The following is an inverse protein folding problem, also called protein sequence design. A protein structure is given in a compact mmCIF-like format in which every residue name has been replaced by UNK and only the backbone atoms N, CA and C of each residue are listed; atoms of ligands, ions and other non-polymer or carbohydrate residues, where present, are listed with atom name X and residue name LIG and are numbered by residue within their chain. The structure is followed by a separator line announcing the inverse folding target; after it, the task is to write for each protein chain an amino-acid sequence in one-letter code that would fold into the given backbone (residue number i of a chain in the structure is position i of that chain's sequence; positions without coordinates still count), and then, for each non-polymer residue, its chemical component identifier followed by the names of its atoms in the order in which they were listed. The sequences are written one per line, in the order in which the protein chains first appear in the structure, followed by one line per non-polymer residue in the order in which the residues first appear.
data_IF_693374153634
#
_entry.id   IF_693374153634
#
_cell.length_a   1.000
_cell.length_b   1.000
_cell.length_c   1.000
_cell.angle_alpha   90.00
_cell.angle_beta   90.00
_cell.angle_gamma   90.00
#
_symmetry.space_group_name_H-M   'P 1'
#
loop_
_entity.id
_entity.type
_entity.pdbx_description
1 polymer ?
#
# COMPACT_ATOMS: atom_id res chain seq x y z
N UNK A 1 -10.87 -21.25 16.39
CA UNK A 1 -9.99 -20.45 15.25
C UNK A 1 -10.35 -20.79 13.70
N UNK A 2 -11.08 -19.80 13.23
CA UNK A 2 -11.36 -19.88 11.97
C UNK A 2 -9.97 -20.24 11.11
N UNK A 3 -9.86 -21.60 9.98
CA UNK A 3 -8.58 -21.71 9.40
C UNK A 3 -8.67 -20.65 8.85
N UNK A 4 -7.57 -19.90 8.80
CA UNK A 4 -7.14 -19.11 7.53
C UNK A 4 -6.85 -19.66 6.01
N UNK A 5 -7.65 -19.18 4.98
CA UNK A 5 -7.75 -19.41 3.83
C UNK A 5 -6.52 -19.13 2.90
N UNK A 6 -5.67 -19.62 2.64
CA UNK A 6 -5.07 -19.65 2.10
C UNK A 6 -4.33 -18.71 0.45
N UNK A 7 -3.73 -17.62 0.47
CA UNK A 7 -3.41 -16.41 -0.15
C UNK A 7 -3.53 -16.36 -1.40
N UNK A 8 -3.51 -15.95 -2.76
CA UNK A 8 -2.87 -15.73 -4.14
C UNK A 8 -2.46 -14.30 -4.60
N UNK A 9 -1.47 -14.42 -4.74
CA UNK A 9 -0.92 -12.67 -4.52
C UNK A 9 -1.33 -12.10 -6.33
N UNK A 10 -1.90 -11.07 -6.51
CA UNK A 10 -1.64 -10.10 -7.92
C UNK A 10 -0.37 -9.59 -8.20
N UNK A 11 0.28 -9.85 -8.82
CA UNK A 11 1.50 -9.86 -9.04
C UNK A 11 2.72 -10.66 -9.63
N UNK A 12 3.53 -10.07 -10.32
CA UNK A 12 4.60 -10.79 -10.65
C UNK A 12 6.01 -10.47 -10.39
N UNK A 13 5.99 -9.08 -10.53
CA UNK A 13 7.30 -7.98 -10.53
C UNK A 13 8.13 -7.98 -9.12
N UNK A 14 9.16 -6.84 -9.28
CA UNK A 14 9.94 -6.25 -8.37
C UNK A 14 8.89 -6.19 -7.05
N UNK A 15 8.17 -5.10 -6.78
CA UNK A 15 6.92 -5.09 -6.57
C UNK A 15 6.28 -6.16 -5.44
N UNK A 16 5.63 -7.14 -5.94
CA UNK A 16 5.05 -8.12 -5.64
C UNK A 16 6.05 -9.07 -5.22
N UNK A 17 7.29 -9.19 -5.49
CA UNK A 17 8.26 -10.33 -5.24
C UNK A 17 8.75 -9.71 -3.81
N UNK A 18 8.81 -8.49 -3.05
CA UNK A 18 8.73 -8.03 -2.04
C UNK A 18 7.89 -8.05 -1.13
N UNK A 19 6.65 -7.74 -1.76
CA UNK A 19 5.53 -8.30 -0.53
C UNK A 19 5.44 -9.76 -0.34
N UNK A 20 5.64 -10.86 -1.39
CA UNK A 20 5.55 -12.12 -1.41
C UNK A 20 6.53 -12.43 0.30
N UNK A 21 8.02 -11.86 -0.15
CA UNK A 21 8.58 -12.02 1.00
C UNK A 21 8.16 -11.63 2.62
N UNK A 22 7.54 -10.19 2.78
CA UNK A 22 6.91 -9.97 3.74
C UNK A 22 5.77 -10.58 3.87
N UNK A 23 4.14 -10.77 3.20
CA UNK A 23 3.35 -11.85 3.62
C UNK A 23 3.91 -13.32 3.95
N UNK A 24 5.03 -14.02 3.38
CA UNK A 24 5.74 -15.40 3.66
C UNK A 24 6.60 -14.87 5.43
N UNK A 25 7.12 -14.01 5.71
CA UNK A 25 8.00 -14.26 6.97
C UNK A 25 7.70 -13.27 8.31
N UNK A 26 6.38 -12.36 7.85
CA UNK A 26 5.68 -11.46 8.44
C UNK A 26 4.64 -11.42 8.78
N UNK A 27 4.08 -12.64 8.40
CA UNK A 27 2.66 -12.91 8.42
C UNK A 27 2.09 -14.24 8.86
N UNK A 28 0.49 -14.67 8.76
CA UNK A 28 0.66 -15.75 9.37
C UNK A 28 -0.56 -16.65 7.96
N UNK A 29 -0.08 -15.56 6.67
CA UNK A 29 -1.11 -15.99 5.07
C UNK A 29 -0.02 -16.69 4.90
N UNK A 30 -0.62 -18.12 3.84
CA UNK A 30 0.04 -18.71 3.56
C UNK A 30 0.14 -18.39 1.91
N UNK A 31 0.93 -17.77 1.04
CA UNK A 31 0.95 -17.40 -0.50
C UNK A 31 1.11 -18.74 -1.39
N UNK A 32 0.63 -19.21 -1.63
CA UNK A 32 0.31 -20.49 -2.66
C UNK A 32 -0.03 -20.13 -4.08
N UNK A 33 -0.34 -19.16 -4.67
CA UNK A 33 0.39 -18.85 -5.97
C UNK A 33 0.12 -17.41 -6.69
N UNK A 34 0.52 -17.25 -7.91
CA UNK A 34 1.04 -15.43 -8.10
C UNK A 34 0.01 -15.76 -9.52
N UNK A 35 -0.92 -14.03 -9.82
CA UNK A 35 -1.62 -14.08 -10.96
C UNK A 35 -1.59 -12.83 -10.72
N UNK A 36 -1.24 -12.46 -12.67
CA UNK A 36 -1.73 -10.93 -13.25
C UNK A 36 -2.49 -11.51 -14.50
N UNK A 37 -2.64 -10.63 -15.50
CA UNK A 37 -3.19 -10.27 -16.56
C UNK A 37 -2.69 -11.50 -17.36
N UNK A 38 -3.13 -12.06 -18.10
CA UNK A 38 -2.76 -12.80 -19.23
C UNK A 38 -1.62 -12.65 -20.02
N UNK A 39 -1.43 -11.33 -20.58
CA UNK A 39 -0.66 -11.05 -21.70
C UNK A 39 0.82 -10.74 -20.97
N UNK A 40 0.52 -10.41 -19.30
CA UNK A 40 2.11 -10.30 -18.82
C UNK A 40 2.72 -11.96 -18.43
N UNK A 41 2.30 -12.51 -18.93
CA UNK A 41 2.90 -13.95 -18.47
C UNK A 41 3.88 -14.33 -18.92
N UNK A 42 5.23 -14.28 -18.65
CA UNK A 42 6.13 -14.59 -19.35
C UNK A 42 6.93 -16.08 -18.71
N UNK A 43 6.15 -16.67 -17.59
CA UNK A 43 7.16 -17.95 -17.71
C UNK A 43 5.97 -18.30 -16.77
N UNK A 44 6.03 -20.13 -15.81
CA UNK A 44 4.93 -20.51 -15.71
C UNK A 44 4.95 -20.54 -14.16
N UNK A 45 6.27 -19.34 -14.00
CA UNK A 45 6.02 -19.37 -12.31
C UNK A 45 6.87 -18.35 -11.85
N UNK A 46 6.54 -17.64 -10.94
CA UNK A 46 7.23 -16.28 -10.16
C UNK A 46 7.53 -16.65 -8.41
N UNK A 47 8.37 -16.61 -8.24
CA UNK A 47 8.78 -16.64 -6.91
C UNK A 47 9.11 -18.13 -6.63
N UNK A 48 8.98 -19.13 -6.99
CA UNK A 48 8.94 -20.46 -6.50
C UNK A 48 7.59 -20.54 -6.70
N UNK A 49 6.19 -19.74 -7.39
CA UNK A 49 4.86 -20.15 -6.92
C UNK A 49 4.38 -20.36 -8.23
N UNK A 50 3.27 -21.09 -8.48
CA UNK A 50 3.21 -21.51 -9.62
C UNK A 50 1.96 -19.69 -10.28
N UNK A 51 2.45 -19.19 -11.65
CA UNK A 51 1.47 -18.40 -11.60
C UNK A 51 0.19 -18.60 -12.49
N UNK A 52 -0.72 -18.36 -12.78
CA UNK A 52 -2.74 -18.15 -13.37
C UNK A 52 -2.81 -17.13 -14.20
N UNK A 53 -3.23 -16.44 -15.18
CA UNK A 53 -4.15 -15.94 -15.55
C UNK A 53 -4.94 -15.19 -14.84
N UNK A 54 -5.19 -14.24 -14.42
CA UNK A 54 -6.04 -13.73 -13.36
C UNK A 54 -7.27 -13.29 -14.42
N UNK A 55 -7.71 -13.53 -15.66
CA UNK A 55 -9.03 -14.14 -15.91
C UNK A 55 -9.57 -15.31 -15.76
N UNK A 56 -8.51 -16.14 -15.50
CA UNK A 56 -9.27 -17.43 -15.08
C UNK A 56 -8.81 -18.19 -13.95
N UNK A 57 -8.24 -17.18 -12.95
CA UNK A 57 -8.02 -17.43 -11.59
C UNK A 57 -9.00 -18.16 -10.87
N UNK A 58 -10.73 -17.97 -11.00
CA UNK A 58 -11.58 -18.54 -10.07
C UNK A 58 -11.85 -20.08 -10.44
N UNK A 59 -11.22 -20.41 -11.98
CA UNK A 59 -11.52 -21.73 -12.37
C UNK A 59 -10.57 -22.74 -11.37
N UNK A 60 -9.07 -22.33 -10.90
CA UNK A 60 -7.93 -22.99 -10.29
C UNK A 60 -7.77 -22.75 -8.65
N UNK A 61 -8.20 -21.15 -8.15
CA UNK A 61 -8.37 -20.66 -6.85
C UNK A 61 -9.47 -20.49 -6.26
N UNK A 62 -11.01 -21.00 -6.94
CA UNK A 62 -11.82 -20.60 -6.08
C UNK A 62 -12.31 -19.40 -4.98
N UNK A 63 -12.86 -18.54 -4.95
CA UNK A 63 -12.58 -17.48 -4.04
C UNK A 63 -13.26 -17.71 -2.54
N UNK A 64 -14.35 -18.99 -2.91
CA UNK A 64 -14.81 -19.93 -1.50
C UNK A 64 -13.47 -20.23 -0.77
N UNK A 65 -12.64 -20.60 -1.42
CA UNK A 65 -11.09 -21.88 -0.41
C UNK A 65 -10.34 -20.74 -0.54
N UNK A 66 -10.13 -19.15 -1.69
CA UNK A 66 -9.17 -18.95 -1.35
C UNK A 66 -9.39 -17.39 -1.05
N UNK A 67 -8.35 -16.50 -0.63
CA UNK A 67 -8.53 -15.16 -0.29
C UNK A 67 -7.27 -14.63 -1.15
N UNK A 68 -7.25 -13.12 -1.57
CA UNK A 68 -5.89 -13.10 -2.42
C UNK A 68 -5.69 -11.17 -1.81
N UNK A 69 -4.48 -10.72 -2.00
CA UNK A 69 -3.70 -9.84 -1.88
C UNK A 69 -3.37 -9.26 -3.08
N UNK A 70 -3.79 -7.80 -3.69
CA UNK A 70 -3.13 -7.22 -4.84
C UNK A 70 -2.25 -6.60 -4.80
N UNK A 71 -0.73 -7.40 -5.01
CA UNK A 71 0.31 -6.28 -4.59
C UNK A 71 1.03 -5.57 -5.93
N UNK A 72 0.41 -4.34 -6.36
CA UNK A 72 0.64 -3.81 -7.06
C UNK A 72 1.24 -1.99 -6.59
N UNK A 73 2.06 -1.91 -6.85
CA UNK A 73 2.41 0.09 -6.18
C UNK A 73 1.56 0.59 -6.86
N UNK A 74 2.10 2.28 -6.62
CA UNK A 74 1.53 3.70 -7.21
C UNK A 74 1.43 3.82 -8.74
N UNK A 75 1.51 3.23 -9.76
CA UNK A 75 1.24 3.26 -11.01
C UNK A 75 0.05 3.93 -11.22
N UNK A 76 0.05 5.14 -12.06
CA UNK A 76 -1.22 5.81 -12.52
C UNK A 76 -1.77 6.02 -10.87
N UNK A 77 -1.44 7.16 -10.47
CA UNK A 77 -1.89 7.58 -9.19
C UNK A 77 -2.48 6.22 -8.22
N UNK A 78 -2.35 5.07 -8.33
CA UNK A 78 -2.74 3.64 -7.60
C UNK A 78 -4.08 3.34 -8.52
N UNK A 79 -4.39 4.14 -9.46
CA UNK A 79 -5.75 3.18 -10.62
C UNK A 79 -5.64 2.09 -10.60
N UNK A 80 -4.62 1.51 -11.22
CA UNK A 80 -4.18 0.56 -11.52
C UNK A 80 -4.70 -0.39 -10.49
N UNK A 81 -4.23 -0.76 -8.99
CA UNK A 81 -4.29 -0.88 -8.23
C UNK A 81 -5.78 -1.32 -7.36
N UNK A 82 -6.42 -0.17 -7.64
CA UNK A 82 -7.60 0.26 -7.85
C UNK A 82 -9.03 -1.07 -8.68
N UNK A 83 -8.27 -0.99 -9.53
CA UNK A 83 -9.16 -1.76 -11.23
C UNK A 83 -8.86 -3.36 -11.03
N UNK A 84 -8.02 -3.60 -10.21
CA UNK A 84 -7.58 -5.03 -9.88
C UNK A 84 -8.39 -5.36 -8.30
N UNK A 85 -8.32 -4.91 -7.25
CA UNK A 85 -8.62 -4.30 -6.24
C UNK A 85 -10.66 -5.02 -6.55
N UNK A 86 -11.12 -4.13 -7.49
CA UNK A 86 -12.58 -4.05 -7.50
C UNK A 86 -12.74 -5.09 -8.11
N UNK A 87 -12.29 -5.53 -9.52
CA UNK A 87 -12.08 -7.22 -10.42
C UNK A 87 -12.38 -7.93 -9.24
N UNK A 88 -11.06 -8.57 -8.13
CA UNK A 88 -10.87 -9.15 -7.22
C UNK A 88 -12.18 -9.68 -6.72
N UNK A 89 -12.94 -8.39 -5.71
CA UNK A 89 -14.03 -8.15 -5.36
C UNK A 89 -14.87 -8.85 -6.19
N UNK A 90 -15.66 -8.19 -7.19
CA UNK A 90 -16.28 -8.84 -7.99
C UNK A 90 -16.62 -10.31 -8.22
N UNK A 91 -15.47 -10.29 -8.31
CA UNK A 91 -15.34 -12.04 -8.36
C UNK A 91 -15.49 -13.10 -7.65
N UNK A 92 -15.65 -11.94 -6.26
CA UNK A 92 -15.74 -12.90 -4.58
C UNK A 92 -14.45 -13.16 -3.84
N UNK A 93 -13.49 -12.68 -4.23
CA UNK A 93 -12.17 -12.69 -3.03
C UNK A 93 -12.49 -12.34 -1.95
N UNK A 94 -12.14 -12.38 -0.95
CA UNK A 94 -11.60 -12.14 0.30
C UNK A 94 -10.15 -11.56 0.66
N UNK A 95 -9.96 -10.16 0.40
CA UNK A 95 -8.81 -9.18 0.27
C UNK A 95 -8.27 -9.00 1.83
N UNK A 96 -7.13 -9.76 1.70
CA UNK A 96 -6.09 -9.41 2.92
C UNK A 96 -5.30 -8.71 3.29
N UNK A 97 -5.80 -8.07 4.92
CA UNK A 97 -4.82 -6.77 5.52
C UNK A 97 -3.52 -7.53 5.70
N UNK A 98 -2.18 -7.06 5.60
CA UNK A 98 -1.23 -7.10 7.06
C UNK A 98 -0.85 -6.45 7.29
N UNK A 99 -0.84 -6.40 8.64
CA UNK A 99 -0.10 -5.02 9.67
C UNK A 99 1.02 -6.02 10.47
N UNK A 100 2.21 -5.28 10.22
CA UNK A 100 3.53 -6.19 10.66
C UNK A 100 3.16 -6.44 12.00
N UNK A 101 3.66 -7.44 12.83
CA UNK A 101 3.55 -7.53 14.12
C UNK A 101 4.81 -6.40 14.88
N UNK A 102 5.45 -6.15 13.61
CA UNK A 102 7.15 -4.85 13.94
C UNK A 102 6.25 -3.49 14.06
N UNK A 103 5.07 -3.11 13.34
CA UNK A 103 4.56 -1.82 13.45
C UNK A 103 3.94 -1.79 14.74
N UNK A 104 3.87 -0.34 15.35
CA UNK A 104 3.23 0.25 16.71
C UNK A 104 1.72 0.59 16.11
N UNK A 105 0.97 -0.17 16.71
CA UNK A 105 -0.65 0.56 16.41
C UNK A 105 -0.91 0.17 17.48
N UNK A 106 -2.45 0.84 17.96
CA UNK A 106 -3.21 1.36 18.99
C UNK A 106 -4.87 0.12 18.76
N UNK A 107 -5.14 -0.30 19.66
CA UNK A 107 -6.79 -1.55 19.59
C UNK A 107 -7.39 -0.61 18.97
N UNK A 108 -7.74 0.36 18.70
CA UNK A 108 -8.70 1.53 18.52
C UNK A 108 -8.65 2.07 16.83
N UNK A 109 -7.26 1.43 15.94
CA UNK A 109 -7.56 1.27 14.59
C UNK A 109 -8.31 1.33 13.50
N UNK A 110 -9.12 1.36 12.89
CA UNK A 110 -9.78 1.36 12.12
C UNK A 110 -9.00 1.11 10.60
N UNK A 111 -8.90 -0.02 9.91
CA UNK A 111 -8.47 -0.86 8.89
C UNK A 111 -9.20 -1.65 7.47
N UNK A 112 -9.11 -0.64 6.52
CA UNK A 112 -9.99 -1.51 5.15
C UNK A 112 -9.27 -2.48 5.22
N UNK A 113 -9.51 -3.28 3.60
CA UNK A 113 -8.96 -4.27 3.24
C UNK A 113 -8.27 -4.14 2.31
N UNK A 114 -7.31 -5.20 2.04
CA UNK A 114 -6.24 -5.02 0.99
C UNK A 114 -5.08 -3.86 1.39
N UNK A 115 -4.92 -3.67 2.69
CA UNK A 115 -3.79 -2.66 3.40
C UNK A 115 -2.58 -3.72 3.37
N UNK A 116 -1.76 -3.07 3.44
CA UNK A 116 -0.03 -3.46 3.79
C UNK A 116 0.49 -2.49 4.69
N UNK A 117 0.58 -3.16 5.91
CA UNK A 117 1.47 -1.59 7.27
C UNK A 117 2.66 -2.65 7.79
N UNK A 118 4.01 -2.03 7.45
CA UNK A 118 5.29 -2.84 6.69
C UNK A 118 5.61 -2.41 8.57
N UNK A 119 6.56 -2.94 8.67
CA UNK A 119 7.83 -2.77 10.00
C UNK A 119 7.84 -1.35 10.23
N UNK A 120 7.89 -0.95 11.78
CA UNK A 120 8.56 0.03 12.01
C UNK A 120 7.56 1.07 11.80
N UNK A 121 6.01 0.94 11.28
CA UNK A 121 5.25 1.98 10.77
C UNK A 121 4.80 2.26 12.12
N UNK A 122 4.23 3.18 12.53
CA UNK A 122 3.86 4.26 13.81
C UNK A 122 2.46 4.96 13.55
N UNK A 123 1.50 3.86 13.63
CA UNK A 123 -0.08 4.71 13.54
C UNK A 123 -0.13 4.78 15.43
N UNK A 124 -0.80 6.35 14.86
CA UNK A 124 -1.41 6.85 16.36
C UNK A 124 -3.15 6.60 16.45
N UNK A 125 -3.31 7.09 18.24
CA UNK A 125 -4.92 6.53 18.22
C UNK A 125 -6.00 6.95 17.68
N UNK A 126 -6.66 6.83 17.41
CA UNK A 126 -7.82 7.59 16.63
C UNK A 126 -7.41 7.80 15.04
N UNK A 127 -6.95 6.95 14.61
CA UNK A 127 -6.38 6.82 13.41
C UNK A 127 -7.27 5.93 12.87
N UNK A 128 -7.77 6.12 11.16
CA UNK A 128 -8.73 5.59 10.23
C UNK A 128 -8.11 5.41 8.56
N UNK A 129 -7.84 4.45 8.35
CA UNK A 129 -6.88 4.23 7.05
C UNK A 129 -8.12 3.75 5.97
N UNK A 130 -8.36 3.78 5.20
CA UNK A 130 -9.49 3.54 4.29
C UNK A 130 -8.55 1.67 3.14
N UNK A 131 -9.83 1.43 2.28
CA UNK A 131 -9.23 0.13 2.00
C UNK A 131 -8.18 0.50 0.82
N UNK A 132 -7.60 -0.73 0.29
CA UNK A 132 -6.41 -0.74 -0.69
C UNK A 132 -5.00 -0.17 -0.28
N UNK A 133 -4.80 0.50 0.44
CA UNK A 133 -3.73 1.59 1.44
C UNK A 133 -2.48 0.45 1.77
N UNK A 134 -1.48 1.25 0.84
CA UNK A 134 -0.02 0.81 1.55
C UNK A 134 1.05 1.43 2.26
N UNK A 135 0.94 1.60 3.68
CA UNK A 135 1.84 2.51 4.49
C UNK A 135 3.45 1.30 4.31
N UNK A 136 4.35 2.08 3.96
CA UNK A 136 6.04 1.26 3.73
C UNK A 136 6.51 1.23 4.98
N UNK A 137 7.54 0.89 5.37
CA UNK A 137 8.69 1.00 6.42
C UNK A 137 8.76 2.47 6.74
N UNK A 138 8.79 2.41 8.47
CA UNK A 138 9.22 3.33 9.09
C UNK A 138 8.03 4.68 9.02
N UNK A 139 7.30 4.41 8.33
CA UNK A 139 6.09 5.89 7.97
C UNK A 139 5.31 5.99 9.37
N UNK A 140 5.08 7.40 9.49
CA UNK A 140 4.43 8.25 10.80
C UNK A 140 3.03 8.40 10.13
N UNK A 141 1.66 8.19 11.00
CA UNK A 141 0.82 8.67 11.03
C UNK A 141 0.08 9.03 12.50
N UNK A 142 -0.10 10.26 12.56
CA UNK A 142 -0.23 11.10 13.90
C UNK A 142 -2.00 11.04 13.94
N UNK A 143 -2.11 11.60 15.30
CA UNK A 143 -3.48 10.74 16.15
C UNK A 143 -4.68 11.84 14.94
N UNK A 144 -5.72 11.29 15.25
CA UNK A 144 -7.03 11.77 15.11
C UNK A 144 -6.86 12.48 13.19
N UNK A 145 -5.82 11.28 12.47
CA UNK A 145 -5.79 11.45 11.03
C UNK A 145 -6.91 10.49 10.39
N UNK A 146 -6.55 11.27 9.03
CA UNK A 146 -7.67 10.00 8.31
C UNK A 146 -6.80 9.91 6.85
N UNK A 147 -6.53 8.56 6.75
CA UNK A 147 -6.08 8.08 4.96
C UNK A 147 -7.37 7.15 4.37
N UNK A 148 -7.44 7.81 3.35
CA UNK A 148 -8.39 7.85 2.52
C UNK A 148 -8.43 6.23 1.50
N UNK A 149 -8.88 5.38 0.45
CA UNK A 149 -8.83 4.30 0.31
C UNK A 149 -7.37 4.79 -1.04
N UNK A 150 -7.01 3.59 -1.29
CA UNK A 150 -6.20 3.82 -2.46
C UNK A 150 -4.72 4.43 -2.44
N UNK A 151 -4.24 4.75 -1.10
CA UNK A 151 -3.10 5.61 -1.16
C UNK A 151 -1.93 4.27 -0.82
N UNK A 152 -0.78 5.26 -1.21
CA UNK A 152 0.34 4.83 -1.04
C UNK A 152 1.01 5.67 -0.39
N UNK A 153 1.89 5.48 0.87
CA UNK A 153 2.55 6.34 2.10
C UNK A 153 4.04 5.55 1.81
N UNK A 154 4.95 6.07 1.15
CA UNK A 154 6.21 5.68 1.05
C UNK A 154 7.13 5.74 2.52
N UNK A 155 8.41 5.23 2.33
CA UNK A 155 9.41 4.99 3.69
C UNK A 155 9.35 6.71 4.02
N UNK A 156 9.20 6.31 5.64
CA UNK A 156 9.28 7.35 6.36
C UNK A 156 8.78 9.13 6.16
N UNK A 157 7.61 8.61 5.65
CA UNK A 157 6.86 9.56 5.47
C UNK A 157 6.12 10.12 6.51
N UNK A 158 6.37 11.26 7.13
CA UNK A 158 5.54 11.50 8.28
C UNK A 158 4.12 12.63 8.35
N UNK A 159 3.44 11.87 8.76
CA UNK A 159 1.89 12.70 8.88
C UNK A 159 1.41 12.80 10.66
N UNK A 160 1.43 14.31 10.34
CA UNK A 160 1.29 14.99 11.64
C UNK A 160 0.41 14.64 12.26
N UNK A 161 -0.28 15.08 13.24
CA UNK A 161 -1.46 14.69 13.75
C UNK A 161 -2.78 15.72 13.35
N UNK A 162 -4.67 14.78 13.15
CA UNK A 162 -5.38 15.70 12.83
C UNK A 162 -5.04 16.30 11.11
N UNK A 163 -4.84 15.17 10.81
CA UNK A 163 -4.49 15.23 8.87
C UNK A 163 -5.57 14.54 7.99
N UNK A 164 -6.10 14.86 7.29
CA UNK A 164 -6.79 14.03 6.22
C UNK A 164 -6.05 14.29 5.05
N UNK A 165 -6.14 12.69 4.90
CA UNK A 165 -5.29 12.54 3.13
C UNK A 165 -6.61 11.82 2.51
N UNK A 166 -6.85 12.78 1.24
CA UNK A 166 -7.91 11.52 0.18
C UNK A 166 -7.14 10.71 -0.67
N UNK A 167 -8.46 10.13 -0.91
CA UNK A 167 -7.74 8.82 -1.76
C UNK A 167 -7.25 8.98 -2.54
N UNK A 168 -6.55 7.74 -3.18
CA UNK A 168 -5.70 8.03 -5.01
C UNK A 168 -4.07 8.73 -4.02
N UNK A 169 -4.02 9.17 -3.12
CA UNK A 169 -2.92 9.84 -3.11
C UNK A 169 -1.53 9.34 -2.66
N UNK A 170 -0.10 9.97 -2.84
CA UNK A 170 0.77 9.26 -2.71
C UNK A 170 1.74 10.13 -2.21
N UNK A 171 2.56 9.55 -0.98
CA UNK A 171 3.13 10.50 -0.23
C UNK A 171 4.40 9.87 0.02
N UNK A 172 5.44 10.38 -1.02
CA UNK A 172 6.74 10.39 -1.12
C UNK A 172 7.83 9.92 -0.12
N UNK A 173 9.03 9.00 0.21
CA UNK A 173 9.61 8.85 1.37
C UNK A 173 10.37 10.28 1.39
N UNK A 174 10.29 10.11 2.80
CA UNK A 174 10.46 11.29 3.94
C UNK A 174 9.92 12.69 3.89
N UNK A 175 8.05 12.83 3.11
CA UNK A 175 7.63 13.64 3.04
C UNK A 175 7.36 13.85 4.62
N UNK A 176 6.51 15.14 4.65
CA UNK A 176 6.11 15.95 6.09
C UNK A 176 4.61 16.48 5.98
N UNK A 177 4.09 15.97 6.28
CA UNK A 177 2.58 16.86 6.14
C UNK A 177 2.33 17.36 7.21
N UNK A 178 2.37 18.74 8.38
CA UNK A 178 2.07 19.46 9.18
C UNK A 178 0.66 19.32 9.89
N UNK A 179 0.68 19.47 11.00
CA UNK A 179 -0.33 19.23 11.64
C UNK A 179 -1.66 19.90 10.80
N UNK A 180 -2.68 19.19 11.24
CA UNK A 180 -3.93 19.97 11.10
C UNK A 180 -4.59 20.36 9.38
N UNK A 181 -3.87 19.39 8.65
CA UNK A 181 -3.59 19.69 6.81
C UNK A 181 -4.66 18.93 6.58
N UNK A 182 -5.35 18.96 5.23
CA UNK A 182 -6.08 18.32 4.60
C UNK A 182 -5.47 18.05 3.29
N UNK A 183 -4.68 16.96 2.73
CA UNK A 183 -3.89 16.74 1.03
C UNK A 183 -5.83 16.15 0.41
N UNK A 184 -6.03 17.17 -0.23
CA UNK A 184 -6.68 16.35 -1.32
C UNK A 184 -6.47 15.49 -1.96
N UNK A 185 -7.43 14.74 -2.62
CA UNK A 185 -7.60 13.54 -3.40
C UNK A 185 -7.12 13.54 -4.42
N UNK A 186 -5.97 12.88 -5.07
CA UNK A 186 -5.31 12.13 -6.04
C UNK A 186 -3.95 13.28 -6.41
N UNK A 187 -3.04 13.42 -5.12
CA UNK A 187 -2.18 14.18 -4.90
C UNK A 187 -0.90 13.18 -4.91
N UNK A 188 0.10 13.87 -5.67
CA UNK A 188 1.27 13.31 -5.08
C UNK A 188 2.31 14.23 -4.19
N UNK A 189 2.56 13.99 -3.39
CA UNK A 189 3.86 14.63 -2.44
C UNK A 189 4.84 14.55 -2.59
N UNK A 190 5.83 14.73 -3.55
CA UNK A 190 6.99 14.68 -3.73
C UNK A 190 7.80 14.12 -2.30
N UNK A 191 9.32 13.08 -2.88
CA UNK A 191 10.20 12.82 -1.39
C UNK A 191 10.68 13.87 -0.81
N UNK A 192 10.75 14.64 0.38
CA UNK A 192 11.72 15.36 0.95
C UNK A 192 10.78 16.26 1.14
N UNK A 193 9.78 16.69 0.69
CA UNK A 193 8.26 17.72 1.04
C UNK A 193 8.40 17.43 2.55
N UNK A 194 8.31 19.16 2.51
CA UNK A 194 7.84 19.85 3.68
C UNK A 194 6.12 20.19 3.53
N UNK A 195 5.05 19.64 3.92
CA UNK A 195 3.73 20.33 3.33
C UNK A 195 3.37 21.27 4.40
N UNK A 196 2.87 22.24 4.20
CA UNK A 196 2.90 23.37 5.33
C UNK A 196 0.98 24.28 4.90
N UNK A 197 0.77 23.66 4.05
CA UNK A 197 -0.70 24.23 3.20
C UNK A 197 -1.78 23.21 2.69
N UNK A 198 -3.02 23.60 3.29
CA UNK A 198 -3.67 22.45 2.26
C UNK A 198 -3.67 22.85 0.72
N UNK A 199 -3.67 21.60 0.07
CA UNK A 199 -3.72 21.02 -1.34
C UNK A 199 -5.35 21.15 -1.92
N UNK A 200 -4.84 21.49 -3.31
CA UNK A 200 -6.22 21.23 -4.54
C UNK A 200 -6.03 19.52 -4.98
N UNK A 201 -7.25 19.16 -5.41
CA UNK A 201 -7.36 17.39 -6.33
C UNK A 201 -6.63 17.83 -7.45
N UNK A 202 -5.68 16.37 -7.29
CA UNK A 202 -4.49 16.31 -8.38
C UNK A 202 -3.28 17.26 -8.76
N UNK A 203 -3.09 17.51 -7.38
CA UNK A 203 -1.81 18.35 -7.01
C UNK A 203 -0.82 17.62 -7.26
N UNK A 204 0.74 18.23 -7.79
CA UNK A 204 1.91 17.74 -7.77
C UNK A 204 2.86 18.64 -7.03
N UNK A 205 3.16 18.11 -5.95
CA UNK A 205 4.27 18.88 -4.79
C UNK A 205 5.47 18.69 -4.39
N UNK A 206 6.37 19.02 -5.40
CA UNK A 206 7.77 18.57 -5.72
C UNK A 206 8.87 19.61 -4.47
N UNK A 207 9.53 18.81 -3.89
CA UNK A 207 10.52 19.58 -3.37
C UNK A 207 11.48 20.34 -4.03
N UNK A 208 12.25 21.73 -3.41
CA UNK A 208 13.51 22.50 -3.95
C UNK A 208 14.44 21.36 -4.69
N UNK A 209 14.89 21.67 -5.32
CA UNK A 209 16.07 21.01 -6.21
C UNK A 209 17.56 21.28 -5.31
N UNK A 210 18.15 20.14 -5.06
CA UNK A 210 19.30 20.22 -4.68
C UNK A 210 20.46 20.91 -4.99
N UNK A 211 21.10 22.30 -4.42
CA UNK A 211 22.64 22.69 -5.26
C UNK A 211 23.73 21.64 -4.81
N UNK A 212 24.57 21.89 -5.66
CA UNK A 212 26.09 21.22 -5.70
C UNK A 212 26.70 22.66 -4.92
N UNK A 213 27.34 22.89 -3.91
CA UNK A 213 27.97 23.63 -4.05
C UNK A 213 29.37 23.20 -4.32
N UNK A 214 30.31 24.34 -4.91
CA UNK A 214 31.57 24.37 -5.06
C UNK A 214 32.44 23.82 -3.98
N UNK A 215 33.58 23.04 -3.75
CA UNK A 215 33.92 23.22 -2.49
C UNK A 215 34.39 21.60 -2.37
N UNK A 216 35.54 20.96 -1.49
CA UNK A 216 35.46 19.54 -1.47
C UNK A 216 34.73 19.19 0.04
N UNK A 217 34.99 18.27 0.27
CA UNK A 217 34.72 17.45 1.85
C UNK A 217 35.41 17.46 2.82
N UNK A 218 36.64 18.37 2.34
CA UNK A 218 37.68 18.24 3.60
C UNK A 218 37.71 19.07 4.76
#
# INVERSE_FOLDING_TARGET
MTERKPVVLFGSGRFARTIHYFLTHDSPFEVVATTVDGEFIGSDEAFGLPIVPFERIDERYPPDSFDMFIALGYRQMNHLREQRYATARELGYTLVTHVSPRASTWPDLVIGDNCLILDQVMVHPYVSIGSDTIIWSGAHIGHNSTVGDHCFIASRAAVSGNVRIGHHSFLGTNCTVRDGLTVAPENAIGAGVVLSKDTEPGQVVAPPVARILPGTSD
#
